data_IF_762718990895
#
_entry.id   IF_762718990895
#
_cell.length_a   1.000
_cell.length_b   1.000
_cell.length_c   1.000
_cell.angle_alpha   90.00
_cell.angle_beta   90.00
_cell.angle_gamma   90.00
#
_symmetry.space_group_name_H-M   'P 1'
#
loop_
_entity.id
_entity.type
_entity.pdbx_description
1 polymer ?
#
# COMPACT_ATOMS: atom_id res chain seq x y z
N UNK A 1 -4.16 5.43 -17.67
CA UNK A 1 -3.11 5.27 -17.33
C UNK A 1 -2.70 5.25 -15.27
N UNK A 2 -1.36 4.63 -15.53
CA UNK A 2 -1.46 3.96 -13.70
C UNK A 2 -1.22 5.23 -13.31
N UNK A 3 -1.36 5.05 -11.62
CA UNK A 3 -1.31 5.78 -10.82
C UNK A 3 -2.84 7.47 -11.46
N UNK A 4 -3.19 6.84 -11.66
CA UNK A 4 -5.11 8.15 -11.67
C UNK A 4 -5.62 7.13 -10.51
N UNK A 5 -6.21 8.76 -9.92
CA UNK A 5 -7.69 8.40 -9.05
C UNK A 5 -8.99 9.11 -9.04
N UNK A 6 -9.90 8.40 -8.32
CA UNK A 6 -11.14 9.16 -8.45
C UNK A 6 -11.76 8.48 -7.34
N UNK A 7 -12.71 8.95 -6.68
CA UNK A 7 -13.50 9.26 -5.59
C UNK A 7 -14.91 8.67 -5.83
N UNK A 8 -15.99 7.69 -5.03
CA UNK A 8 -16.99 7.15 -5.64
C UNK A 8 -17.58 7.56 -4.10
N UNK A 9 -19.14 7.63 -3.89
CA UNK A 9 -19.65 8.21 -2.95
C UNK A 9 -20.27 6.49 -2.58
N UNK A 10 -20.17 6.27 -1.35
CA UNK A 10 -21.04 4.97 -1.14
C UNK A 10 -20.08 3.61 -0.61
N UNK A 11 -20.37 2.67 0.16
CA UNK A 11 -19.53 2.11 -0.03
C UNK A 11 -19.96 0.38 -0.55
N UNK A 12 -20.93 0.31 -1.18
CA UNK A 12 -22.01 -0.84 -2.15
C UNK A 12 -21.34 -0.16 -3.67
N UNK A 13 -20.38 0.05 -3.65
CA UNK A 13 -19.98 0.54 -5.40
C UNK A 13 -19.17 -0.68 -5.52
N UNK A 14 -19.31 -1.06 -6.67
CA UNK A 14 -18.39 -2.06 -7.14
C UNK A 14 -17.20 -1.37 -8.48
N UNK A 15 -15.71 -1.14 -7.93
CA UNK A 15 -14.71 -0.44 -8.34
C UNK A 15 -14.42 -0.67 -9.85
N UNK A 16 -14.47 -2.37 -9.96
CA UNK A 16 -14.48 -2.74 -11.26
C UNK A 16 -15.17 -2.61 -12.22
N UNK A 17 -16.53 -2.14 -11.82
CA UNK A 17 -18.03 -1.70 -12.69
C UNK A 17 -17.67 0.16 -13.04
N UNK A 18 -17.04 0.82 -12.43
CA UNK A 18 -16.87 2.50 -12.93
C UNK A 18 -15.98 2.28 -13.93
N UNK A 19 -16.49 3.80 -14.98
CA UNK A 19 -16.16 4.12 -16.13
C UNK A 19 -14.70 4.29 -16.22
N UNK A 20 -13.83 3.97 -16.49
CA UNK A 20 -12.40 4.13 -17.08
C UNK A 20 -12.38 4.56 -18.22
N UNK A 21 -10.86 5.48 -18.50
CA UNK A 21 -10.39 6.10 -19.52
C UNK A 21 -10.43 5.23 -20.36
N UNK A 22 -10.21 5.40 -21.90
CA UNK A 22 -9.78 4.09 -22.46
C UNK A 22 -8.14 3.70 -22.50
N UNK A 23 -8.16 2.22 -21.92
CA UNK A 23 -6.58 1.95 -22.67
C UNK A 23 -6.42 1.97 -20.65
N UNK A 24 -7.40 2.13 -19.68
CA UNK A 24 -7.12 2.36 -18.56
C UNK A 24 -8.11 0.89 -17.79
N UNK A 25 -7.22 0.93 -16.82
CA UNK A 25 -8.26 -0.39 -15.79
C UNK A 25 -7.99 -0.53 -14.65
N UNK A 26 -8.99 -1.05 -13.76
CA UNK A 26 -8.91 -1.29 -12.08
C UNK A 26 -7.65 -1.53 -11.67
N UNK A 27 -7.07 -0.90 -10.76
CA UNK A 27 -5.70 -1.34 -9.91
C UNK A 27 -5.72 -1.17 -8.49
N UNK A 28 -6.46 -0.56 -7.64
CA UNK A 28 -6.45 -1.20 -6.31
C UNK A 28 -8.00 -0.15 -5.91
N UNK A 29 -8.69 -0.63 -4.67
CA UNK A 29 -9.34 0.19 -4.23
C UNK A 29 -9.05 0.60 -2.81
N UNK A 30 -9.53 1.59 -1.75
CA UNK A 30 -9.95 1.41 -0.57
C UNK A 30 -11.23 1.87 0.31
N UNK A 31 -11.56 1.59 1.11
CA UNK A 31 -13.07 2.02 1.86
C UNK A 31 -12.37 2.58 2.90
N UNK A 32 -13.30 3.89 3.30
CA UNK A 32 -12.96 4.76 3.96
C UNK A 32 -14.53 5.98 4.36
N UNK A 33 -14.00 6.93 5.28
CA UNK A 33 -14.54 7.61 5.29
C UNK A 33 -14.18 8.74 4.75
N UNK A 34 -14.47 10.27 3.89
CA UNK A 34 -14.35 10.87 3.22
C UNK A 34 -13.60 11.86 4.02
N UNK A 35 -13.92 12.21 5.56
CA UNK A 35 -13.12 12.70 6.16
C UNK A 35 -11.80 12.60 6.65
N UNK A 36 -11.43 11.19 6.00
CA UNK A 36 -10.12 10.68 6.62
C UNK A 36 -8.83 10.68 5.61
N UNK A 37 -8.20 9.81 5.65
CA UNK A 37 -6.82 10.28 5.09
C UNK A 37 -6.85 8.57 4.08
N UNK A 38 -6.20 9.08 2.83
CA UNK A 38 -5.82 7.91 1.90
C UNK A 38 -4.14 8.09 1.81
N UNK A 39 -3.83 7.04 2.00
CA UNK A 39 -2.63 6.74 2.04
C UNK A 39 -2.16 6.12 0.64
N UNK A 40 -0.96 6.47 -0.15
CA UNK A 40 -0.54 5.62 -1.21
C UNK A 40 0.97 5.55 -1.19
N UNK A 41 1.23 4.69 -1.56
CA UNK A 41 2.62 3.79 -1.72
C UNK A 41 2.57 3.66 -3.25
N UNK A 42 4.22 3.93 -3.89
CA UNK A 42 5.02 4.12 -4.53
C UNK A 42 5.54 2.43 -4.53
N UNK A 43 6.31 1.83 -5.60
CA UNK A 43 7.16 1.16 -5.93
C UNK A 43 8.54 1.55 -5.36
N UNK A 44 8.62 2.28 -5.21
CA UNK A 44 10.65 3.18 -4.01
C UNK A 44 10.12 2.83 -2.90
N UNK A 45 8.84 2.45 -2.45
CA UNK A 45 8.47 1.99 -0.79
C UNK A 45 8.19 3.68 0.15
N UNK A 46 8.15 4.19 -0.62
CA UNK A 46 7.69 5.67 -0.41
C UNK A 46 5.70 6.27 0.00
N UNK A 47 5.37 6.49 0.96
CA UNK A 47 4.10 6.88 1.12
C UNK A 47 3.81 8.66 1.28
N UNK A 48 2.76 8.25 0.73
CA UNK A 48 1.62 9.87 0.56
C UNK A 48 0.67 9.63 0.64
N UNK A 49 -0.08 10.99 1.35
CA UNK A 49 -1.39 10.83 1.70
C UNK A 49 -2.24 12.51 1.33
N UNK A 50 -3.39 11.97 1.08
CA UNK A 50 -4.13 12.98 0.68
C UNK A 50 -5.35 12.39 1.40
N UNK A 51 -6.55 13.96 1.73
CA UNK A 51 -7.65 13.78 2.25
C UNK A 51 -8.58 13.47 1.27
N UNK A 52 -9.19 12.30 1.72
CA UNK A 52 -10.08 11.18 0.74
C UNK A 52 -11.40 13.09 0.18
N UNK A 53 -11.83 13.63 0.67
CA UNK A 53 -12.24 14.60 0.29
C UNK A 53 -12.30 15.60 -0.74
N UNK A 54 -10.69 15.72 -0.88
CA UNK A 54 -10.51 16.13 -1.85
C UNK A 54 -9.91 15.65 -3.33
N UNK A 55 -10.16 14.65 -3.57
CA UNK A 55 -10.14 13.65 -4.55
C UNK A 55 -11.12 13.69 -5.24
N UNK A 56 -10.54 13.43 -6.90
CA UNK A 56 -11.70 13.69 -7.99
C UNK A 56 -12.87 13.06 -7.92
N UNK A 57 -14.15 13.57 -8.15
CA UNK A 57 -15.77 12.71 -7.79
C UNK A 57 -15.48 11.49 -9.13
N UNK A 58 -15.93 10.15 -8.70
CA UNK A 58 -15.80 9.04 -9.71
C UNK A 58 -16.83 9.04 -10.90
N UNK A 59 -17.61 10.50 -10.92
CA UNK A 59 -18.52 10.67 -12.28
C UNK A 59 -17.51 11.20 -13.43
N UNK A 60 -16.26 11.56 -13.18
CA UNK A 60 -15.76 12.10 -13.96
C UNK A 60 -13.92 11.02 -14.08
N UNK A 61 -13.50 11.22 -15.38
CA UNK A 61 -12.11 10.68 -15.32
C UNK A 61 -11.35 10.10 -14.42
N UNK A 62 -10.95 10.97 -13.02
CA UNK A 62 -10.58 11.14 -12.04
C UNK A 62 -9.47 12.12 -12.59
N UNK A 63 -7.99 12.08 -12.02
CA UNK A 63 -7.26 13.02 -12.07
C UNK A 63 -5.46 11.99 -11.95
N UNK A 64 -4.26 12.31 -12.13
CA UNK A 64 -3.56 11.17 -12.39
C UNK A 64 -2.89 11.81 -10.66
N UNK A 65 -2.32 10.78 -9.84
CA UNK A 65 -1.69 11.36 -8.55
C UNK A 65 -0.82 12.49 -8.55
N UNK A 66 0.02 11.84 -10.16
CA UNK A 66 0.86 13.12 -10.04
C UNK A 66 0.97 15.01 -9.88
N UNK A 67 -0.07 14.73 -10.40
CA UNK A 67 -0.60 16.30 -10.37
C UNK A 67 -0.75 16.72 -8.96
N UNK A 68 -0.46 16.10 -7.99
CA UNK A 68 -1.03 16.45 -6.76
C UNK A 68 0.09 15.73 -5.32
N UNK A 69 0.91 15.39 -6.05
CA UNK A 69 2.27 14.31 -5.54
C UNK A 69 3.73 14.32 -6.47
N UNK A 70 4.88 13.95 -5.77
CA UNK A 70 6.05 14.28 -6.64
C UNK A 70 6.34 12.99 -6.52
N UNK A 71 5.96 12.23 -6.55
CA UNK A 71 7.29 10.91 -6.87
C UNK A 71 8.04 10.82 -7.67
N UNK A 72 9.12 9.62 -6.96
CA UNK A 72 10.61 10.01 -7.70
C UNK A 72 10.50 9.80 -9.19
N UNK A 73 11.61 9.67 -10.03
CA UNK A 73 11.23 9.06 -11.46
C UNK A 73 10.98 8.18 -11.82
N UNK A 74 10.68 7.64 -12.58
CA UNK A 74 10.12 6.35 -12.66
C UNK A 74 9.00 5.62 -11.74
N UNK A 75 9.22 5.88 -10.46
CA UNK A 75 8.03 5.70 -9.27
C UNK A 75 6.78 5.41 -9.89
N UNK A 76 6.62 4.00 -9.55
CA UNK A 76 4.87 3.92 -9.87
C UNK A 76 4.03 3.79 -8.50
N UNK A 77 2.44 4.27 -8.62
CA UNK A 77 1.86 4.12 -7.35
C UNK A 77 1.40 2.60 -7.33
N UNK A 78 1.49 1.63 -6.85
CA UNK A 78 0.77 0.49 -6.49
C UNK A 78 -0.28 -0.18 -5.97
N UNK A 79 -0.39 0.81 -4.34
CA UNK A 79 -1.39 1.22 -3.67
C UNK A 79 -2.12 1.91 -2.70
N UNK A 80 -3.60 1.91 -2.68
CA UNK A 80 -4.05 2.86 -1.88
C UNK A 80 -4.82 2.31 -0.58
N UNK A 81 -4.60 2.33 0.78
CA UNK A 81 -5.51 2.12 1.96
C UNK A 81 -5.72 3.35 2.63
N UNK A 82 -7.07 2.90 3.36
CA UNK A 82 -7.71 3.91 4.42
C UNK A 82 -8.40 3.42 6.00
N UNK A 83 -7.86 4.13 6.66
CA UNK A 83 -7.96 3.67 8.08
C UNK A 83 -7.85 4.76 8.83
N UNK A 84 -7.57 4.54 10.66
CA UNK A 84 -7.26 5.58 11.04
C UNK A 84 -5.83 5.30 11.63
N UNK A 85 -5.38 6.40 12.43
CA UNK A 85 -3.65 6.39 12.51
C UNK A 85 -3.03 5.15 13.00
N UNK A 86 -4.04 4.44 14.07
CA UNK A 86 -3.50 3.57 15.18
C UNK A 86 -3.81 2.39 13.73
N UNK A 87 -4.36 2.34 13.24
CA UNK A 87 -4.52 1.26 12.04
C UNK A 87 -3.18 0.28 12.05
N UNK A 88 -3.12 -0.70 12.24
CA UNK A 88 -1.62 -1.44 12.01
C UNK A 88 -1.88 -1.96 10.60
N UNK A 89 -0.88 -2.23 9.93
CA UNK A 89 -0.30 -2.56 8.51
C UNK A 89 0.99 -3.02 8.53
N UNK A 90 0.74 -4.44 7.97
CA UNK A 90 2.07 -5.15 7.38
C UNK A 90 2.77 -4.70 6.52
N UNK A 91 4.43 -3.96 6.34
CA UNK A 91 4.80 -3.67 5.06
C UNK A 91 5.57 -4.17 4.74
N UNK A 92 5.76 -5.07 3.35
CA UNK A 92 6.92 -6.17 2.36
C UNK A 92 7.18 -5.87 1.76
N UNK A 93 8.67 -6.27 1.25
CA UNK A 93 8.77 -6.56 0.22
C UNK A 93 9.25 -7.69 -0.62
N UNK A 94 8.87 -7.95 -1.67
CA UNK A 94 9.29 -9.18 -2.25
C UNK A 94 10.54 -10.14 -2.21
N UNK A 95 10.96 -9.89 -1.85
CA UNK A 95 12.59 -10.64 -1.62
C UNK A 95 12.37 -11.20 0.38
N UNK A 96 11.01 -10.82 0.44
CA UNK A 96 10.43 -11.48 1.95
C UNK A 96 11.04 -10.72 3.20
N UNK A 97 11.43 -9.56 2.89
CA UNK A 97 11.31 -8.74 4.16
C UNK A 97 10.25 -8.26 5.04
N UNK A 98 9.86 -7.63 5.90
CA UNK A 98 8.75 -6.70 6.33
C UNK A 98 8.40 -6.95 7.80
N UNK A 99 7.50 -5.61 8.15
CA UNK A 99 7.37 -4.81 9.73
C UNK A 99 5.97 -4.64 9.36
N UNK A 100 5.46 -4.71 11.19
CA UNK A 100 4.21 -3.99 11.16
C UNK A 100 4.79 -2.69 11.52
N UNK A 101 3.42 -1.69 10.80
CA UNK A 101 3.34 -0.23 11.32
C UNK A 101 2.48 -0.35 11.59
N UNK A 102 1.73 1.14 11.94
CA UNK A 102 0.32 2.28 12.03
C UNK A 102 0.15 3.08 10.07
N UNK A 103 -1.04 3.47 10.06
CA UNK A 103 -1.37 4.23 9.00
C UNK A 103 -0.39 6.01 9.25
N UNK A 104 -0.51 5.73 11.05
CA UNK A 104 0.32 7.38 11.54
C UNK A 104 1.75 7.65 11.00
N UNK A 105 2.32 6.54 11.13
CA UNK A 105 3.52 6.41 10.75
C UNK A 105 3.93 6.77 8.74
N UNK A 106 2.50 6.22 8.40
CA UNK A 106 2.74 6.51 7.11
C UNK A 106 2.87 7.96 6.14
N UNK A 107 2.21 8.49 7.59
CA UNK A 107 1.52 10.28 7.04
C UNK A 107 2.46 10.95 6.82
N UNK A 108 2.12 11.77 5.24
CA UNK A 108 3.58 12.41 4.69
C UNK A 108 2.38 14.11 4.76
N UNK A 109 3.25 14.56 5.19
CA UNK A 109 3.43 16.25 5.04
C UNK A 109 3.23 16.75 3.82
N UNK A 110 4.39 16.09 2.44
CA UNK A 110 4.90 16.82 1.76
C UNK A 110 4.45 16.22 0.94
N UNK A 111 4.38 16.53 -0.40
CA UNK A 111 4.11 16.31 -1.98
C UNK A 111 5.21 14.93 -2.39
N UNK A 112 6.00 15.27 -1.65
CA UNK A 112 7.37 14.15 -2.33
C UNK A 112 7.56 13.25 -1.58
N UNK A 113 6.29 12.81 -0.44
CA UNK A 113 5.97 11.67 0.37
C UNK A 113 6.82 11.33 1.44
N UNK A 114 7.22 10.58 2.29
CA UNK A 114 8.28 10.00 2.95
C UNK A 114 8.72 8.33 2.31
N UNK A 115 10.00 7.74 3.49
CA UNK A 115 10.37 6.60 3.08
C UNK A 115 9.29 5.60 4.28
N UNK A 116 8.90 4.84 4.01
CA UNK A 116 7.68 3.98 4.57
C UNK A 116 8.66 3.04 4.58
N UNK A 117 8.77 2.04 3.79
CA UNK A 117 9.80 0.99 3.94
C UNK A 117 10.79 0.93 3.34
N UNK A 118 12.09 0.82 3.38
CA UNK A 118 13.42 0.65 2.87
C UNK A 118 13.56 -0.73 2.25
N UNK A 119 13.96 -0.68 0.85
CA UNK A 119 14.13 -1.58 0.21
C UNK A 119 15.19 -2.40 -0.27
N UNK A 120 15.67 -3.53 -0.03
CA UNK A 120 16.53 -3.88 -0.51
C UNK A 120 16.82 -3.84 -1.68
N UNK A 121 17.97 -3.78 -2.56
CA UNK A 121 18.49 -3.46 -3.60
C UNK A 121 18.20 -4.54 -4.45
N UNK A 122 17.15 -3.95 -5.68
CA UNK A 122 16.68 -4.84 -6.95
C UNK A 122 14.98 -5.71 -6.77
N UNK A 123 14.90 -4.94 -4.80
CA UNK A 123 13.36 -5.45 -4.59
C UNK A 123 12.23 -4.70 -4.87
N UNK A 124 11.35 -5.30 -4.57
CA UNK A 124 10.01 -4.05 -5.02
C UNK A 124 9.15 -4.23 -3.68
N UNK A 125 7.99 -3.12 -3.20
CA UNK A 125 7.13 -3.25 -2.29
C UNK A 125 6.18 -3.65 -2.58
N UNK A 126 5.38 -4.47 -1.74
CA UNK A 126 4.67 -5.43 -1.81
C UNK A 126 3.02 -4.69 -1.23
N UNK A 127 1.73 -5.12 -1.70
CA UNK A 127 0.64 -4.26 -1.46
C UNK A 127 0.65 -4.67 0.12
N UNK A 128 0.56 -2.96 0.52
CA UNK A 128 -0.14 -2.68 1.84
C UNK A 128 -1.32 -3.71 2.28
N UNK A 129 -0.96 -4.47 3.60
CA UNK A 129 -2.36 -5.34 4.10
C UNK A 129 -2.51 -4.88 5.60
N UNK A 130 -3.56 -4.69 5.72
CA UNK A 130 -4.53 -4.52 6.95
C UNK A 130 -4.11 -5.49 8.03
N UNK A 131 -4.33 -5.30 8.96
CA UNK A 131 -3.85 -5.59 10.28
C UNK A 131 -5.02 -6.28 11.00
N UNK A 132 -5.84 -6.68 11.03
CA UNK A 132 -7.47 -6.37 11.82
C UNK A 132 -7.05 -6.72 13.53
N UNK A 133 -6.08 -7.87 13.62
CA UNK A 133 -6.20 -8.40 14.85
C UNK A 133 -4.55 -8.99 15.33
N UNK A 134 -3.59 -8.15 16.07
CA UNK A 134 -2.18 -8.16 16.22
C UNK A 134 -1.86 -9.43 16.63
N UNK A 135 -3.12 -9.95 17.93
CA UNK A 135 -3.01 -11.15 18.84
C UNK A 135 -3.33 -11.56 18.13
N UNK A 136 -4.39 -12.57 17.45
CA UNK A 136 -4.86 -13.38 16.49
C UNK A 136 -4.20 -13.64 15.71
N UNK A 137 -4.33 -12.93 14.51
CA UNK A 137 -3.90 -13.22 13.02
C UNK A 137 -2.52 -13.80 13.00
N UNK A 138 -2.66 -14.83 11.98
CA UNK A 138 -1.36 -15.47 11.24
C UNK A 138 -1.02 -14.46 9.54
N UNK A 139 -0.14 -14.72 9.46
CA UNK A 139 1.14 -14.02 8.25
C UNK A 139 1.05 -15.41 7.71
N UNK A 140 0.64 -15.54 6.55
CA UNK A 140 1.06 -16.85 5.37
C UNK A 140 2.01 -15.61 4.05
N UNK A 141 2.98 -16.74 4.06
CA UNK A 141 3.99 -16.16 3.26
C UNK A 141 4.12 -17.18 2.47
N UNK A 142 3.65 -17.07 0.78
CA UNK A 142 4.23 -17.89 -0.31
C UNK A 142 5.39 -17.68 -1.59
N UNK A 143 6.12 -18.82 -1.67
CA UNK A 143 6.94 -17.97 -2.44
C UNK A 143 6.43 -18.34 -3.89
N UNK A 144 7.28 -18.05 -5.05
CA UNK A 144 6.86 -18.41 -5.90
C UNK A 144 7.36 -19.72 -6.68
N UNK A 145 8.40 -20.54 -6.21
CA UNK A 145 8.48 -21.49 -5.73
C UNK A 145 8.04 -22.64 -5.13
N UNK A 146 7.17 -22.43 -4.60
CA UNK A 146 5.54 -23.21 -4.33
C UNK A 146 6.11 -23.45 -2.33
N UNK A 147 6.84 -22.27 -1.74
CA UNK A 147 7.05 -22.65 -0.52
C UNK A 147 6.50 -21.63 0.09
N UNK A 148 5.82 -22.44 1.40
CA UNK A 148 4.32 -21.98 2.04
C UNK A 148 4.85 -21.52 3.69
N UNK A 149 5.02 -20.52 4.45
CA UNK A 149 5.00 -20.29 5.75
C UNK A 149 4.55 -19.45 6.30
N UNK A 150 3.62 -20.42 8.04
CA UNK A 150 2.46 -19.50 8.36
C UNK A 150 2.95 -19.22 10.13
N UNK A 151 3.18 -18.02 10.32
CA UNK A 151 3.77 -18.03 11.38
C UNK A 151 2.79 -16.68 12.41
N UNK A 152 2.23 -16.49 13.60
CA UNK A 152 1.96 -15.47 13.91
C UNK A 152 2.09 -14.26 13.69
N UNK A 153 1.24 -12.74 13.32
CA UNK A 153 1.90 -11.96 12.84
C UNK A 153 2.30 -10.90 14.62
N UNK A 154 1.88 -10.92 14.94
CA UNK A 154 2.80 -11.52 16.56
C UNK A 154 4.56 -11.37 16.92
N UNK A 155 4.90 -12.30 15.72
CA UNK A 155 6.21 -12.53 15.80
C UNK A 155 7.24 -11.38 14.80
N UNK A 156 6.30 -10.25 14.55
CA UNK A 156 6.97 -9.06 13.43
C UNK A 156 7.40 -7.87 14.29
N UNK A 157 8.31 -7.49 14.01
CA UNK A 157 8.43 -6.28 14.74
C UNK A 157 7.60 -5.06 14.26
N UNK A 158 7.01 -4.06 15.12
CA UNK A 158 6.49 -3.13 15.25
C UNK A 158 7.89 -2.06 15.12
N UNK A 159 7.40 -1.25 13.91
CA UNK A 159 8.44 -0.64 13.19
C UNK A 159 7.82 0.97 12.63
N UNK A 160 8.15 2.00 13.01
CA UNK A 160 7.71 3.39 11.99
C UNK A 160 8.77 3.11 11.04
N UNK A 161 9.75 2.95 10.82
CA UNK A 161 10.22 2.87 8.90
C UNK A 161 11.80 1.79 8.96
N UNK A 162 11.57 1.10 8.12
CA UNK A 162 13.00 0.35 8.11
C UNK A 162 12.75 -0.70 6.94
N UNK A 163 13.50 -1.93 7.01
CA UNK A 163 13.12 -3.14 6.29
C UNK A 163 12.59 -4.13 6.95
N UNK A 164 12.66 -3.93 8.12
CA UNK A 164 11.88 -4.84 9.05
C UNK A 164 13.11 -6.82 8.98
N UNK A 165 12.08 -7.43 9.63
CA UNK A 165 13.05 -8.48 9.48
C UNK A 165 12.40 -9.97 8.59
N UNK A 166 13.48 -10.86 8.28
CA UNK A 166 12.81 -11.51 6.95
C UNK A 166 11.59 -12.60 7.50
N UNK A 167 10.91 -12.03 6.60
CA UNK A 167 9.66 -13.20 6.91
C UNK A 167 9.74 -14.76 6.19
N UNK A 168 10.05 -14.82 5.74
CA UNK A 168 11.01 -16.74 5.08
C UNK A 168 12.50 -16.48 4.71
N UNK A 169 12.64 -17.16 5.54
CA UNK A 169 14.19 -17.80 4.44
C UNK A 169 14.52 -18.30 3.42
N UNK A 170 14.58 -17.16 2.29
CA UNK A 170 14.93 -17.88 0.82
C UNK A 170 15.93 -17.83 0.16
N UNK A 171 16.32 -18.81 -0.81
CA UNK A 171 17.15 -18.04 -1.88
C UNK A 171 17.38 -16.99 -2.51
N UNK A 172 18.11 -16.25 -2.88
CA UNK A 172 18.28 -14.54 -3.51
C UNK A 172 17.54 -15.00 -4.74
N UNK A 173 17.13 -15.68 -5.48
CA UNK A 173 16.56 -16.03 -6.36
C UNK A 173 14.80 -16.33 -6.46
N UNK A 174 14.69 -16.44 -5.25
CA UNK A 174 13.00 -16.68 -5.07
C UNK A 174 12.43 -15.25 -4.32
N UNK A 175 11.12 -14.99 -5.48
CA UNK A 175 10.41 -13.88 -4.38
C UNK A 175 9.10 -14.65 -3.76
N UNK A 176 8.55 -13.55 -3.10
CA UNK A 176 7.14 -14.01 -1.80
C UNK A 176 5.76 -13.06 -2.71
#
# INVERSE_FOLDING_TARGET
EKGWVKAAKGHEIDPVSLNYKAGDTYLQDAKGKSNKMAFFIDSTGRSYTLLASSLPSARGQGEPLTGRLTPPIGAEFIDVVMGDDEQLVLLASDVGYGFISNLGNLQSKTKSGKNAITLPSKSKVMKIVLVQDFESQYVAVATNRGRLLIFPISELPQLSKGKGNKLIKIPATDLI
#
